data_IF_674714045171
#
_entry.id   IF_674714045171
#
_cell.length_a   1.000
_cell.length_b   1.000
_cell.length_c   1.000
_cell.angle_alpha   90.00
_cell.angle_beta   90.00
_cell.angle_gamma   90.00
#
_symmetry.space_group_name_H-M   'P 1'
#
loop_
_entity.id
_entity.type
_entity.pdbx_description
1 polymer ?
#
# COMPACT_ATOMS: atom_id res chain seq x y z
N UNK A 1 -16.53 -42.21 -2.19
CA UNK A 1 -16.00 -42.51 -3.26
C UNK A 1 -14.74 -40.91 -3.16
N UNK A 2 -13.54 -41.56 -3.62
CA UNK A 2 -12.39 -40.49 -3.93
C UNK A 2 -11.96 -39.51 -5.15
N UNK A 3 -12.44 -38.30 -5.00
CA UNK A 3 -12.13 -37.60 -6.14
C UNK A 3 -10.34 -37.53 -6.70
N UNK A 4 -10.46 -38.06 -7.44
CA UNK A 4 -8.83 -38.83 -7.91
C UNK A 4 -7.90 -37.50 -8.03
N UNK A 5 -6.33 -37.70 -7.78
CA UNK A 5 -5.44 -37.09 -7.62
C UNK A 5 -4.59 -37.57 -8.95
N UNK A 6 -5.37 -36.90 -10.02
CA UNK A 6 -4.44 -37.39 -10.92
C UNK A 6 -4.58 -36.10 -12.73
N UNK A 7 -4.00 -35.33 -12.10
CA UNK A 7 -4.12 -34.00 -13.21
C UNK A 7 -2.55 -33.90 -13.95
N UNK A 8 -2.52 -34.94 -14.79
CA UNK A 8 -1.06 -34.96 -15.68
C UNK A 8 -1.29 -33.41 -16.39
N UNK A 9 -0.31 -32.81 -16.14
CA UNK A 9 -0.64 -31.49 -16.92
C UNK A 9 -0.74 -31.40 -18.33
N UNK A 10 -1.66 -31.26 -19.11
CA UNK A 10 -2.15 -31.02 -20.21
C UNK A 10 -1.33 -30.24 -20.97
N UNK A 11 -0.37 -30.82 -21.90
CA UNK A 11 0.80 -30.03 -22.36
C UNK A 11 0.43 -28.88 -23.64
N UNK A 12 -0.34 -27.92 -23.31
CA UNK A 12 -0.04 -26.80 -24.66
C UNK A 12 -0.52 -27.19 -25.99
N UNK A 13 -1.59 -27.67 -26.25
CA UNK A 13 -2.04 -28.52 -27.29
C UNK A 13 -3.22 -27.06 -27.96
N UNK A 14 -3.98 -26.42 -27.03
CA UNK A 14 -4.56 -25.50 -27.51
C UNK A 14 -4.08 -23.97 -28.70
N UNK A 15 -3.03 -24.00 -28.69
CA UNK A 15 -1.92 -22.89 -29.47
C UNK A 15 -1.92 -23.35 -30.56
N UNK A 16 -1.90 -24.65 -30.89
CA UNK A 16 -1.42 -25.17 -32.42
C UNK A 16 -1.90 -24.96 -33.60
N UNK A 17 -3.02 -24.30 -33.36
CA UNK A 17 -4.12 -24.03 -34.65
C UNK A 17 -4.34 -22.12 -34.25
N UNK A 18 -3.87 -21.24 -33.42
CA UNK A 18 -3.66 -20.60 -32.98
C UNK A 18 -2.95 -19.14 -33.75
N UNK A 19 -3.44 -17.66 -34.03
CA UNK A 19 -2.20 -17.09 -35.16
C UNK A 19 -1.24 -16.69 -33.66
N UNK A 20 -1.48 -16.80 -32.60
CA UNK A 20 -0.56 -16.56 -31.49
C UNK A 20 0.22 -18.07 -30.87
N UNK A 21 2.13 -17.67 -30.32
CA UNK A 21 3.03 -18.26 -30.48
C UNK A 21 2.24 -19.49 -28.86
N UNK A 22 1.66 -18.19 -27.75
CA UNK A 22 0.94 -18.86 -26.60
C UNK A 22 0.01 -17.44 -26.05
N UNK A 23 -0.40 -17.80 -24.71
CA UNK A 23 -1.06 -17.41 -24.08
C UNK A 23 -0.77 -15.47 -23.96
N UNK A 24 0.78 -15.32 -23.37
CA UNK A 24 1.31 -14.03 -23.35
C UNK A 24 1.28 -12.89 -24.46
N UNK A 25 1.68 -13.66 -25.81
CA UNK A 25 1.59 -12.93 -27.09
C UNK A 25 0.33 -12.42 -27.93
N UNK A 26 -0.83 -13.45 -27.36
CA UNK A 26 -2.37 -12.93 -27.36
C UNK A 26 -2.79 -12.05 -26.16
N UNK A 27 -2.00 -12.12 -25.55
CA UNK A 27 -2.35 -11.00 -24.28
C UNK A 27 -1.95 -9.22 -24.30
N UNK A 28 -0.60 -9.46 -24.98
CA UNK A 28 -0.05 -8.11 -25.71
C UNK A 28 -0.88 -8.00 -26.78
N UNK A 29 -1.35 -8.37 -27.64
CA UNK A 29 -2.09 -8.14 -28.79
C UNK A 29 -3.65 -7.79 -28.37
N UNK A 30 -4.20 -8.25 -27.27
CA UNK A 30 -5.99 -8.14 -26.89
C UNK A 30 -5.22 -7.06 -25.82
N UNK A 31 -4.46 -6.36 -25.63
CA UNK A 31 -3.98 -5.20 -24.28
C UNK A 31 -3.79 -4.30 -25.34
N UNK A 32 -3.26 -4.29 -26.56
CA UNK A 32 -3.31 -3.45 -27.33
C UNK A 32 -4.66 -3.04 -27.82
N UNK A 33 -5.13 -4.07 -28.75
CA UNK A 33 -6.50 -3.47 -29.14
C UNK A 33 -7.66 -2.63 -28.24
N UNK A 34 -7.21 -3.37 -27.13
CA UNK A 34 -8.31 -2.43 -26.03
C UNK A 34 -7.97 -1.28 -25.90
N UNK A 35 -6.50 -0.70 -26.09
CA UNK A 35 -6.06 0.73 -25.93
C UNK A 35 -6.04 1.31 -26.77
N UNK A 36 -6.21 1.10 -28.11
CA UNK A 36 -6.81 1.17 -29.48
C UNK A 36 -7.94 1.89 -29.52
N UNK A 37 -9.12 0.81 -29.15
CA UNK A 37 -10.70 1.22 -28.78
C UNK A 37 -10.83 2.42 -27.91
N UNK A 38 -10.00 2.35 -26.53
CA UNK A 38 -10.01 3.43 -25.65
C UNK A 38 -9.45 4.86 -26.30
N UNK A 39 -8.55 5.13 -27.10
CA UNK A 39 -7.90 6.33 -27.72
C UNK A 39 -8.72 6.50 -28.28
N UNK A 40 -9.00 5.86 -29.91
CA UNK A 40 -10.26 6.01 -30.76
C UNK A 40 -11.56 6.73 -29.88
N UNK A 41 -12.30 6.24 -29.38
CA UNK A 41 -13.49 6.65 -28.13
C UNK A 41 -13.33 8.02 -27.50
N UNK A 42 -11.58 8.38 -27.44
CA UNK A 42 -11.49 9.38 -26.50
C UNK A 42 -10.73 10.39 -27.64
N UNK A 43 -10.55 9.87 -29.26
CA UNK A 43 -10.65 11.26 -30.38
C UNK A 43 -11.73 11.28 -30.94
N UNK A 44 -12.76 10.56 -31.08
CA UNK A 44 -14.45 10.64 -31.04
C UNK A 44 -15.05 11.61 -29.95
N UNK A 45 -14.41 11.86 -29.18
CA UNK A 45 -14.98 12.61 -27.88
C UNK A 45 -14.18 13.69 -27.86
N UNK A 46 -12.99 14.46 -28.67
CA UNK A 46 -12.47 14.88 -28.05
C UNK A 46 -13.12 17.04 -28.85
N UNK A 47 -14.40 16.33 -29.19
CA UNK A 47 -15.46 17.96 -29.69
C UNK A 47 -16.06 18.69 -28.50
N UNK A 48 -15.68 18.60 -27.09
CA UNK A 48 -15.91 19.33 -26.23
C UNK A 48 -15.12 20.00 -25.22
N UNK A 49 -15.03 20.92 -25.09
CA UNK A 49 -13.82 21.89 -24.44
C UNK A 49 -12.47 22.44 -24.51
N UNK A 50 -12.42 22.92 -25.37
CA UNK A 50 -11.13 23.75 -25.83
C UNK A 50 -10.71 24.62 -25.07
N UNK A 51 -9.91 24.09 -23.72
CA UNK A 51 -9.01 24.81 -22.65
C UNK A 51 -7.76 24.72 -23.21
N UNK A 52 -7.03 25.81 -23.24
CA UNK A 52 -5.63 25.33 -23.87
C UNK A 52 -4.32 24.72 -22.78
N UNK A 53 -5.07 24.11 -22.05
CA UNK A 53 -4.27 23.69 -20.90
C UNK A 53 -3.85 22.06 -21.40
N UNK A 54 -3.13 21.35 -19.98
CA UNK A 54 -2.64 19.62 -20.38
C UNK A 54 -4.16 19.25 -19.70
N UNK A 55 -4.83 17.55 -20.38
CA UNK A 55 -5.86 17.64 -19.30
C UNK A 55 -5.65 17.41 -18.02
N UNK A 56 -6.56 17.20 -17.27
CA UNK A 56 -6.59 16.74 -15.65
C UNK A 56 -6.08 15.90 -15.22
N UNK A 57 -6.03 14.75 -16.14
CA UNK A 57 -5.57 13.53 -15.44
C UNK A 57 -4.40 13.07 -16.57
N UNK A 58 -3.55 14.23 -17.69
CA UNK A 58 -2.98 13.81 -17.86
C UNK A 58 -1.40 12.55 -17.77
N UNK A 59 -1.17 11.84 -18.05
CA UNK A 59 -0.05 11.01 -17.39
C UNK A 59 -0.85 9.74 -16.77
N UNK A 60 -2.33 10.16 -15.81
CA UNK A 60 -2.83 9.40 -15.14
C UNK A 60 -3.18 8.24 -15.99
N UNK A 61 -2.70 6.81 -15.24
CA UNK A 61 -3.14 5.37 -16.01
C UNK A 61 -3.50 4.72 -14.87
N UNK A 62 -4.83 4.14 -14.38
CA UNK A 62 -5.86 3.63 -13.79
C UNK A 62 -6.14 2.02 -14.03
N UNK A 63 -6.18 1.60 -12.97
CA UNK A 63 -6.43 0.10 -12.93
C UNK A 63 -7.69 0.43 -11.65
N UNK A 64 -8.70 -0.61 -12.11
CA UNK A 64 -9.96 -1.00 -11.30
C UNK A 64 -9.42 -2.12 -10.77
N UNK A 65 -9.94 -2.36 -9.30
CA UNK A 65 -9.64 -3.62 -8.29
C UNK A 65 -10.60 -4.25 -7.38
N UNK A 66 -12.00 -4.87 -8.33
CA UNK A 66 -13.12 -5.21 -7.44
C UNK A 66 -14.19 -4.05 -7.35
N UNK A 67 -15.37 -4.19 -6.72
CA UNK A 67 -16.23 -3.32 -6.81
C UNK A 67 -15.85 -2.06 -6.29
N UNK A 68 -16.24 -1.33 -7.07
CA UNK A 68 -16.30 0.42 -6.53
C UNK A 68 -17.69 1.23 -6.43
N UNK A 69 -17.86 2.30 -6.22
CA UNK A 69 -18.88 3.13 -6.25
C UNK A 69 -18.29 4.22 -6.73
N UNK A 70 -18.24 5.36 -7.46
CA UNK A 70 -18.56 5.10 -8.70
C UNK A 70 -18.32 3.64 -9.50
N UNK A 71 -19.03 2.75 -10.34
CA UNK A 71 -18.45 1.82 -10.99
C UNK A 71 -17.25 1.74 -11.94
N UNK A 72 -16.73 0.80 -12.43
CA UNK A 72 -15.57 0.64 -13.65
C UNK A 72 -15.74 1.68 -14.60
N UNK A 73 -16.83 1.40 -15.22
CA UNK A 73 -17.68 1.88 -16.50
C UNK A 73 -17.83 3.52 -16.21
N UNK A 74 -18.04 4.09 -15.08
CA UNK A 74 -18.10 5.21 -14.56
C UNK A 74 -16.88 6.18 -15.14
N UNK A 75 -15.72 5.04 -13.60
CA UNK A 75 -14.04 5.75 -13.64
C UNK A 75 -13.60 5.82 -15.09
N UNK A 76 -14.14 4.59 -16.47
CA UNK A 76 -13.81 5.02 -17.09
C UNK A 76 -14.01 5.99 -18.11
N UNK A 77 -15.59 6.56 -18.02
CA UNK A 77 -15.97 7.56 -18.58
C UNK A 77 -14.88 9.10 -18.21
N UNK A 78 -15.08 8.59 -16.74
CA UNK A 78 -14.27 10.12 -16.54
C UNK A 78 -12.48 10.64 -16.97
N UNK A 79 -11.78 9.26 -16.83
CA UNK A 79 -10.93 8.94 -17.85
C UNK A 79 -10.33 9.24 -18.93
N UNK A 80 -11.79 9.06 -20.06
CA UNK A 80 -12.13 9.19 -21.09
C UNK A 80 -12.25 10.84 -21.28
N UNK A 81 -12.92 11.62 -20.65
CA UNK A 81 -13.63 12.91 -20.31
C UNK A 81 -11.89 13.85 -19.92
N UNK A 82 -11.31 13.33 -19.36
CA UNK A 82 -10.53 13.88 -18.75
C UNK A 82 -8.93 14.03 -19.08
N UNK A 83 -8.76 13.22 -20.23
CA UNK A 83 -7.77 12.73 -20.62
C UNK A 83 -6.98 11.79 -19.97
N UNK A 84 -7.35 10.94 -19.12
CA UNK A 84 -6.60 9.97 -18.24
C UNK A 84 -6.86 8.68 -19.35
N UNK A 85 -6.02 7.83 -18.80
CA UNK A 85 -6.18 6.14 -19.58
C UNK A 85 -6.77 4.99 -18.32
N UNK A 86 -7.77 4.63 -18.81
CA UNK A 86 -8.40 3.04 -18.21
C UNK A 86 -7.54 2.12 -18.48
N UNK A 87 -6.85 1.07 -17.84
CA UNK A 87 -6.44 -0.03 -18.41
C UNK A 87 -7.75 -1.38 -17.47
N UNK A 88 -7.48 -2.43 -18.70
CA UNK A 88 -8.24 -3.16 -18.49
C UNK A 88 -7.35 -4.79 -17.61
N UNK A 89 -6.15 -4.41 -17.67
CA UNK A 89 -5.79 -5.63 -17.69
C UNK A 89 -4.28 -5.47 -16.72
N UNK A 90 -4.20 -4.96 -15.56
CA UNK A 90 -3.18 -4.84 -14.47
C UNK A 90 -1.44 -5.39 -14.97
N UNK A 91 -1.18 -3.90 -15.54
CA UNK A 91 0.25 -4.46 -15.42
C UNK A 91 1.14 -2.75 -14.88
N UNK A 92 2.27 -3.33 -13.99
CA UNK A 92 3.10 -2.54 -12.98
C UNK A 92 3.59 -1.51 -13.96
N UNK A 93 3.98 -1.34 -15.27
CA UNK A 93 4.85 -0.68 -16.12
C UNK A 93 3.41 0.63 -16.53
N UNK A 94 2.10 -0.15 -17.00
CA UNK A 94 1.11 0.90 -17.43
C UNK A 94 0.40 1.80 -16.62
N UNK A 95 -0.04 1.02 -15.29
CA UNK A 95 -0.70 1.33 -14.42
C UNK A 95 0.29 2.27 -13.24
N UNK A 96 -0.72 3.60 -12.96
CA UNK A 96 0.07 4.78 -11.64
C UNK A 96 -0.52 4.54 -10.44
N UNK A 97 -1.79 4.44 -10.79
CA UNK A 97 -2.98 4.32 -9.21
C UNK A 97 -3.76 2.91 -9.67
N UNK A 98 -4.09 2.06 -8.53
CA UNK A 98 -4.93 1.49 -8.66
C UNK A 98 -5.55 1.63 -7.78
N UNK A 99 -7.36 1.75 -8.12
CA UNK A 99 -8.39 2.51 -7.89
C UNK A 99 -9.60 1.21 -6.96
N UNK A 100 -9.69 1.20 -5.81
CA UNK A 100 -10.43 -0.41 -4.90
C UNK A 100 -11.07 0.25 -4.03
N UNK A 101 -12.53 -0.26 -3.56
CA UNK A 101 -12.98 0.38 -2.33
C UNK A 101 -12.70 -0.58 -1.20
N UNK A 102 -12.63 -1.38 -1.73
CA UNK A 102 -12.16 -2.47 -0.17
C UNK A 102 -11.12 -3.92 0.02
N UNK A 103 -9.68 -3.73 -0.13
CA UNK A 103 -8.87 -4.95 -0.46
C UNK A 103 -9.26 -6.46 0.11
N UNK A 104 -9.35 -7.74 -0.02
CA UNK A 104 -9.08 -8.82 0.58
C UNK A 104 -7.85 -9.26 0.89
N UNK A 105 -7.41 -9.00 2.56
CA UNK A 105 -7.02 -9.70 3.49
C UNK A 105 -5.29 -10.19 2.56
N UNK A 106 -5.85 -11.10 1.36
CA UNK A 106 -4.45 -11.52 1.20
C UNK A 106 -3.58 -10.88 0.10
N UNK A 107 -4.79 -9.43 -0.26
CA UNK A 107 -3.92 -9.21 -0.79
C UNK A 107 -3.07 -7.82 -0.14
N UNK A 108 -3.83 -7.35 1.47
CA UNK A 108 -3.24 -6.17 2.19
C UNK A 108 -2.18 -7.29 2.99
N UNK A 109 -1.97 -7.83 3.09
CA UNK A 109 -0.67 -8.99 3.24
C UNK A 109 0.59 -8.86 2.94
N UNK A 110 0.37 -9.36 1.38
CA UNK A 110 1.27 -9.13 -0.04
C UNK A 110 1.22 -8.05 -0.57
N UNK A 111 0.74 -6.77 -0.22
CA UNK A 111 0.66 -5.12 -0.78
C UNK A 111 1.51 -5.08 -1.80
N UNK A 112 2.75 -5.51 -1.53
CA UNK A 112 4.18 -4.88 -2.34
C UNK A 112 4.30 -6.04 -3.56
N UNK A 113 4.05 -7.20 -3.24
CA UNK A 113 3.55 -8.07 -4.43
C UNK A 113 2.67 -7.66 -4.77
N UNK A 114 1.18 -7.55 -4.69
CA UNK A 114 0.25 -7.30 -5.81
C UNK A 114 0.32 -5.81 -6.49
N UNK A 115 0.24 -4.74 -5.71
CA UNK A 115 0.98 -3.26 -6.34
C UNK A 115 2.14 -3.05 -6.63
N UNK A 116 3.03 -3.82 -6.82
CA UNK A 116 4.74 -3.37 -7.01
C UNK A 116 5.38 -2.02 -6.39
N UNK A 117 4.46 -1.55 -5.14
CA UNK A 117 4.85 -0.31 -4.72
C UNK A 117 3.81 0.80 -5.38
N UNK A 118 3.10 0.46 -6.06
CA UNK A 118 1.87 1.21 -7.04
C UNK A 118 1.03 2.11 -5.71
N UNK A 119 0.52 3.44 -5.73
CA UNK A 119 -0.69 3.77 -4.54
C UNK A 119 -2.03 2.75 -5.22
N UNK A 120 -2.22 2.38 -4.11
CA UNK A 120 -4.20 1.95 -3.75
C UNK A 120 -4.67 2.59 -3.33
N UNK A 121 -5.86 3.63 -3.94
CA UNK A 121 -6.71 4.75 -3.61
C UNK A 121 -8.22 4.27 -3.78
N UNK A 122 -9.20 4.68 -2.69
CA UNK A 122 -10.39 5.06 -3.29
C UNK A 122 -10.75 6.02 -4.20
N UNK A 123 -11.93 5.28 -4.93
CA UNK A 123 -12.89 5.75 -6.07
C UNK A 123 -13.28 7.14 -5.68
N UNK A 124 -13.17 7.60 -4.18
CA UNK A 124 -13.52 9.11 -4.25
C UNK A 124 -12.30 10.38 -4.65
N UNK A 125 -11.01 9.63 -4.79
CA UNK A 125 -10.09 10.69 -5.39
C UNK A 125 -10.26 10.85 -6.77
N UNK A 126 -10.84 10.07 -7.66
CA UNK A 126 -10.95 10.40 -8.94
C UNK A 126 -12.46 11.11 -9.25
N UNK A 127 -13.28 11.40 -8.39
CA UNK A 127 -13.96 12.47 -8.14
C UNK A 127 -14.14 13.60 -7.80
N UNK A 128 -13.64 13.61 -6.48
CA UNK A 128 -12.89 14.93 -5.88
C UNK A 128 -12.12 16.06 -7.12
N UNK A 129 -10.81 14.88 -7.49
CA UNK A 129 -10.07 15.86 -8.41
C UNK A 129 -10.68 16.28 -9.86
N UNK A 130 -12.19 15.77 -10.53
CA UNK A 130 -13.06 16.28 -10.93
C UNK A 130 -13.78 16.96 -10.62
N UNK A 131 -14.14 17.15 -9.45
CA UNK A 131 -15.03 18.36 -9.13
C UNK A 131 -14.23 19.20 -8.63
N UNK A 132 -12.87 19.38 -7.91
CA UNK A 132 -11.88 20.67 -7.95
C UNK A 132 -11.42 20.91 -8.89
N UNK A 133 -11.25 20.38 -10.51
CA UNK A 133 -10.58 20.40 -11.98
C UNK A 133 -9.18 20.63 -11.42
N UNK A 134 -8.56 19.47 -10.72
CA UNK A 134 -7.17 19.17 -10.41
C UNK A 134 -7.15 18.05 -9.58
N UNK A 135 -6.07 17.60 -10.17
CA UNK A 135 -5.37 16.60 -9.73
C UNK A 135 -5.00 16.47 -7.99
N UNK A 136 -5.87 15.68 -7.47
CA UNK A 136 -5.61 15.74 -6.21
C UNK A 136 -4.45 15.08 -5.27
N UNK A 137 -3.80 14.87 -4.01
CA UNK A 137 -2.60 14.43 -3.80
C UNK A 137 -3.86 12.97 -3.35
N UNK A 138 -2.82 11.71 -4.03
CA UNK A 138 -3.21 10.91 -3.48
C UNK A 138 -3.75 9.91 -2.22
N UNK A 139 -2.57 10.78 -1.25
CA UNK A 139 -2.01 10.35 0.21
C UNK A 139 -3.66 10.09 0.61
N UNK A 140 -4.29 11.13 1.33
CA UNK A 140 -5.37 11.20 1.63
C UNK A 140 -6.47 10.04 1.32
N UNK A 141 -6.51 9.35 -0.10
CA UNK A 141 -7.33 9.05 -0.10
C UNK A 141 -7.14 7.31 -0.34
N UNK A 142 -6.07 7.20 0.25
CA UNK A 142 -5.41 5.84 0.65
C UNK A 142 -6.82 4.87 1.36
N UNK A 143 -6.52 3.26 1.42
CA UNK A 143 -7.74 2.67 1.92
C UNK A 143 -7.05 2.20 3.43
N UNK A 144 -7.89 2.32 4.26
CA UNK A 144 -7.49 2.66 6.20
C UNK A 144 -6.46 1.52 6.49
N UNK A 145 -7.36 0.29 6.17
CA UNK A 145 -6.57 -0.63 6.11
C UNK A 145 -4.82 -0.69 5.63
N UNK A 146 -4.68 0.05 4.77
CA UNK A 146 -3.63 0.14 4.72
C UNK A 146 -2.77 0.72 5.58
N UNK A 147 -2.90 1.85 6.32
CA UNK A 147 -2.66 2.44 7.28
C UNK A 147 -2.53 2.06 8.48
N UNK A 148 -3.13 1.36 9.07
CA UNK A 148 -3.31 0.40 10.15
C UNK A 148 -2.09 -0.70 10.08
N UNK A 149 -1.86 -0.79 8.59
CA UNK A 149 -0.78 -1.92 8.84
C UNK A 149 0.34 -1.53 8.89
N UNK A 150 0.24 -0.10 8.26
CA UNK A 150 1.74 0.36 8.38
C UNK A 150 2.31 1.32 9.40
N UNK A 151 1.72 1.16 10.41
CA UNK A 151 1.31 1.87 11.94
C UNK A 151 1.90 0.87 12.73
N UNK A 152 1.79 -0.64 12.14
CA UNK A 152 2.28 -1.93 13.04
C UNK A 152 4.02 -1.93 13.06
N UNK A 153 4.51 -1.19 12.04
CA UNK A 153 5.87 -0.80 11.36
C UNK A 153 6.84 0.26 12.16
N UNK A 154 7.63 -0.33 13.24
CA UNK A 154 8.02 1.15 13.74
C UNK A 154 9.06 2.06 12.73
N UNK A 155 8.65 3.43 12.86
CA UNK A 155 9.27 4.33 12.03
C UNK A 155 10.27 4.35 12.02
N UNK A 156 11.64 4.95 11.00
CA UNK A 156 13.22 5.41 11.09
C UNK A 156 12.97 6.30 12.28
N UNK A 157 12.38 7.15 12.65
CA UNK A 157 12.41 7.94 13.95
C UNK A 157 12.95 7.77 15.27
N UNK A 158 12.08 6.30 14.99
CA UNK A 158 12.15 5.27 16.31
C UNK A 158 13.67 4.86 16.64
N UNK A 159 14.15 4.39 15.18
CA UNK A 159 15.45 3.48 15.06
C UNK A 159 16.11 4.93 15.94
N UNK A 160 16.02 5.73 15.61
CA UNK A 160 17.34 6.75 16.02
C UNK A 160 16.94 7.37 17.40
N UNK A 161 15.73 7.48 17.48
CA UNK A 161 15.35 8.09 19.30
C UNK A 161 16.01 6.91 20.22
N UNK A 162 16.54 5.65 20.22
CA UNK A 162 17.38 5.00 20.86
C UNK A 162 18.38 5.01 21.34
N UNK A 163 19.10 5.73 20.26
CA UNK A 163 20.47 5.92 20.38
C UNK A 163 21.21 7.44 21.46
N UNK A 164 20.57 7.84 21.87
CA UNK A 164 20.49 8.96 23.03
C UNK A 164 20.89 9.01 24.05
N UNK A 165 20.32 7.97 25.09
CA UNK A 165 20.58 7.33 26.27
C UNK A 165 21.91 6.27 26.58
N UNK A 166 22.89 6.79 26.27
CA UNK A 166 24.38 6.33 26.82
C UNK A 166 25.15 7.29 27.00
N UNK A 167 26.19 7.24 28.12
CA UNK A 167 27.46 8.22 28.57
C UNK A 167 26.74 9.42 28.83
N UNK A 168 26.58 9.42 30.14
CA UNK A 168 27.14 10.61 31.62
C UNK A 168 28.42 9.88 32.23
N UNK A 169 29.35 10.37 31.82
CA UNK A 169 30.20 10.25 32.71
C UNK A 169 30.73 11.50 33.42
N UNK A 170 30.39 11.04 34.98
CA UNK A 170 30.51 11.91 35.88
C UNK A 170 32.07 12.09 36.32
N UNK A 171 32.14 13.30 36.36
CA UNK A 171 33.61 13.83 36.98
C UNK A 171 33.41 14.89 37.39
N UNK A 172 34.17 14.89 38.26
CA UNK A 172 34.36 16.16 39.51
C UNK A 172 33.73 16.63 40.62
N UNK A 173 33.84 15.82 42.08
CA UNK A 173 34.93 16.48 43.33
C UNK A 173 34.31 17.86 43.36
N UNK A 174 33.79 17.66 45.26
CA UNK A 174 34.16 18.85 46.12
C UNK A 174 32.66 19.25 46.96
N UNK A 175 33.10 19.61 48.18
CA UNK A 175 33.94 19.56 49.52
C UNK A 175 33.18 19.57 50.50
N UNK A 176 34.11 19.27 51.78
CA UNK A 176 33.85 18.86 53.23
C UNK A 176 32.85 20.06 53.73
N UNK A 177 32.11 19.69 55.05
CA UNK A 177 32.56 19.87 56.46
C UNK A 177 32.66 18.96 57.64
N UNK A 178 32.84 19.21 58.72
CA UNK A 178 33.71 17.94 59.79
C UNK A 178 32.61 18.26 60.86
N UNK A 179 33.35 17.05 61.67
CA UNK A 179 32.55 16.66 63.13
C UNK A 179 31.17 16.46 63.52
N UNK A 180 31.24 15.71 64.44
CA UNK A 180 31.52 14.93 65.37
C UNK A 180 30.14 13.67 66.09
N UNK A 181 30.34 12.72 66.72
CA UNK A 181 31.53 12.28 67.08
C UNK A 181 30.58 10.15 67.06
N UNK A 182 31.93 9.39 66.81
CA UNK A 182 32.09 8.32 67.66
C UNK A 182 30.66 7.42 68.43
N UNK A 183 30.25 5.99 68.11
CA UNK A 183 29.69 4.95 69.01
C UNK A 183 28.97 4.30 68.08
N UNK A 184 29.37 2.82 67.77
CA UNK A 184 30.07 1.60 68.29
C UNK A 184 28.83 1.06 69.29
N UNK A 185 27.96 0.17 68.91
CA UNK A 185 28.35 -0.97 68.18
C UNK A 185 27.19 -2.00 68.81
N UNK A 186 26.58 -3.09 68.34
CA UNK A 186 27.39 -4.21 67.22
C UNK A 186 26.42 -5.11 66.36
N UNK A 187 26.46 -5.98 65.67
CA UNK A 187 26.65 -7.27 65.50
C UNK A 187 24.82 -8.23 65.54
N UNK A 188 25.23 -8.66 64.03
CA UNK A 188 24.65 -9.93 63.71
C UNK A 188 23.11 -10.63 63.87
N UNK A 189 22.83 -11.48 63.04
CA UNK A 189 21.98 -12.81 63.10
C UNK A 189 20.40 -12.84 63.97
N UNK A 190 19.76 -13.42 63.27
CA UNK A 190 19.43 -13.78 62.01
C UNK A 190 17.99 -15.21 62.29
N UNK A 191 17.71 -15.94 61.35
CA UNK A 191 17.00 -16.65 61.01
C UNK A 191 15.63 -16.67 60.33
N UNK A 192 15.67 -17.33 59.03
CA UNK A 192 14.53 -17.71 57.83
C UNK A 192 13.88 -18.88 58.58
N UNK A 193 12.39 -18.25 58.71
CA UNK A 193 11.09 -19.12 58.75
C UNK A 193 9.96 -18.94 57.75
N UNK A 194 9.89 -20.04 57.17
CA UNK A 194 8.56 -19.93 56.37
C UNK A 194 7.37 -19.64 56.98
N UNK A 195 6.39 -19.15 56.38
CA UNK A 195 5.02 -19.79 56.37
C UNK A 195 3.62 -19.02 55.42
N UNK A 196 3.12 -20.00 55.08
CA UNK A 196 1.96 -20.16 54.50
C UNK A 196 0.44 -19.61 55.11
N UNK A 197 -0.60 -19.00 54.96
CA UNK A 197 -1.71 -19.37 55.03
C UNK A 197 -2.77 -18.55 54.79
N UNK A 198 -3.76 -18.36 53.83
CA UNK A 198 -5.01 -17.95 53.39
C UNK A 198 -5.46 -16.79 54.79
N UNK A 199 -6.39 -16.02 53.65
CA UNK A 199 -7.93 -15.75 54.41
C UNK A 199 -8.38 -15.40 52.64
#
# INVERSE_FOLDING_TARGET
MAWGANSRSSSRSSFRNSPFSDFGSYMVVKNRKLQEQFNAEASSSSNSCSNSGKPLFHGVSIFVDGFTVPSSQELRGYMLKFGGRFVNYFSRHRVTHIICSNLPDSKIKNLRSFSGGLPVVKPTWVLDSVAANKLLNWVPYQLDQLASETHNQPTLSAFFALKSCAVSVDAATRLTDQMKSEAEDPLLKGGTIKGDNLS
#
